data_IF_478394743950
#
_entry.id   IF_478394743950
#
_cell.length_a   1.000
_cell.length_b   1.000
_cell.length_c   1.000
_cell.angle_alpha   90.00
_cell.angle_beta   90.00
_cell.angle_gamma   90.00
#
_symmetry.space_group_name_H-M   'P 1'
#
loop_
_entity.id
_entity.type
_entity.pdbx_description
1 polymer ?
#
# COMPACT_ATOMS: atom_id res chain seq x y z
N UNK A 1 1.99 30.54 18.44
CA UNK A 1 2.24 29.40 17.56
C UNK A 1 3.19 29.35 16.33
N UNK A 2 4.24 28.30 16.72
CA UNK A 2 5.03 28.21 15.87
C UNK A 2 4.98 27.44 14.72
N UNK A 3 5.55 26.76 13.57
CA UNK A 3 5.89 25.40 12.14
C UNK A 3 5.55 24.34 13.38
N UNK A 4 6.18 24.13 14.58
CA UNK A 4 5.97 22.86 15.15
C UNK A 4 4.56 22.52 15.82
N UNK A 5 4.11 23.41 16.41
CA UNK A 5 2.41 23.32 16.28
C UNK A 5 1.48 23.08 15.39
N UNK A 6 1.87 23.95 13.74
CA UNK A 6 1.20 22.79 13.04
C UNK A 6 1.44 21.56 12.47
N UNK A 7 2.47 21.03 12.89
CA UNK A 7 3.06 19.71 12.07
C UNK A 7 2.61 18.53 13.67
N UNK A 8 2.45 19.08 14.23
CA UNK A 8 1.70 18.28 15.82
C UNK A 8 -0.09 18.47 15.52
N UNK A 9 -0.26 19.14 15.06
CA UNK A 9 -1.62 19.64 14.65
C UNK A 9 -2.20 18.71 14.01
N UNK A 10 -1.14 18.57 12.43
CA UNK A 10 -1.24 17.73 11.34
C UNK A 10 -1.04 16.48 11.78
N UNK A 11 -0.17 15.68 12.52
CA UNK A 11 -0.17 14.68 13.13
C UNK A 11 -1.07 14.17 14.07
N UNK A 12 -2.05 14.76 14.89
CA UNK A 12 -3.12 14.56 15.56
C UNK A 12 -4.62 14.62 14.71
N UNK A 13 -4.17 15.09 13.61
CA UNK A 13 -5.82 15.38 12.73
C UNK A 13 -5.51 13.83 12.30
N UNK A 14 -4.82 13.26 11.23
CA UNK A 14 -4.29 12.42 10.24
C UNK A 14 -4.28 11.41 11.05
N UNK A 15 -2.96 10.90 11.97
CA UNK A 15 -2.81 9.93 12.87
C UNK A 15 -3.33 9.59 13.70
N UNK A 16 -4.46 10.99 14.15
CA UNK A 16 -4.89 10.24 15.49
C UNK A 16 -3.90 10.40 16.78
N UNK A 17 -4.71 10.29 17.99
CA UNK A 17 -3.84 10.36 19.33
C UNK A 17 -2.32 9.63 19.51
N UNK A 18 -1.48 9.97 19.85
CA UNK A 18 -0.33 9.13 20.58
C UNK A 18 -0.85 8.32 21.45
N UNK A 19 -0.47 7.28 21.39
CA UNK A 19 -0.70 5.89 22.62
C UNK A 19 0.18 6.23 23.44
N UNK A 20 1.01 6.64 24.30
CA UNK A 20 1.61 6.60 25.37
C UNK A 20 1.80 5.64 26.02
N UNK A 21 1.03 5.31 26.50
CA UNK A 21 0.42 3.81 27.40
C UNK A 21 1.18 2.27 26.44
N UNK A 22 1.32 2.60 24.94
CA UNK A 22 1.32 1.67 24.45
C UNK A 22 3.12 0.93 24.64
N UNK A 23 3.20 -0.40 25.20
CA UNK A 23 4.58 -0.92 26.02
C UNK A 23 4.83 -1.61 24.58
N UNK A 24 5.75 -1.63 23.47
CA UNK A 24 6.12 -2.42 22.76
C UNK A 24 8.08 -2.54 23.10
N UNK A 25 8.20 -3.90 22.32
CA UNK A 25 9.18 -4.29 22.71
C UNK A 25 10.08 -3.99 22.22
N UNK A 26 11.24 -3.66 22.17
CA UNK A 26 12.57 -3.28 21.78
C UNK A 26 12.64 -4.11 20.35
N UNK A 27 12.09 -5.75 20.15
CA UNK A 27 12.52 -6.31 18.96
C UNK A 27 10.52 -5.71 17.74
N UNK A 28 9.36 -5.57 18.89
CA UNK A 28 8.55 -5.04 17.98
C UNK A 28 8.77 -3.66 17.13
N UNK A 29 9.53 -2.97 18.26
CA UNK A 29 9.61 -1.44 17.24
C UNK A 29 10.92 -1.59 16.46
N UNK A 30 11.77 -2.70 16.21
CA UNK A 30 12.67 -2.45 15.31
C UNK A 30 11.92 -2.86 14.05
N UNK A 31 11.03 -4.43 14.41
CA UNK A 31 10.25 -4.58 13.18
C UNK A 31 9.51 -3.55 12.74
N UNK A 32 8.69 -2.61 13.23
CA UNK A 32 8.31 -1.45 12.59
C UNK A 32 8.96 -0.55 12.44
N UNK A 33 10.24 -0.06 12.69
CA UNK A 33 11.13 0.63 11.96
C UNK A 33 11.66 0.03 10.64
N UNK A 34 11.84 -1.63 10.40
CA UNK A 34 12.08 -1.76 9.06
C UNK A 34 10.86 -2.24 8.02
N UNK A 35 9.74 -1.81 8.85
CA UNK A 35 8.75 -2.06 8.19
C UNK A 35 8.29 -0.42 7.56
N UNK A 36 8.42 0.73 8.27
CA UNK A 36 8.05 2.05 7.70
C UNK A 36 9.47 2.80 6.75
N UNK A 37 10.63 2.06 7.12
CA UNK A 37 11.59 2.15 6.17
C UNK A 37 11.30 1.82 4.83
N UNK A 38 10.83 0.22 4.54
CA UNK A 38 10.59 -0.09 3.46
C UNK A 38 9.22 0.41 2.76
N UNK A 39 9.02 1.27 3.74
CA UNK A 39 7.54 2.01 2.65
C UNK A 39 8.31 3.05 2.23
N UNK A 40 9.15 3.47 2.90
CA UNK A 40 9.74 4.90 2.60
C UNK A 40 11.02 4.99 1.63
N UNK A 41 11.66 3.92 1.39
CA UNK A 41 13.01 3.32 0.46
C UNK A 41 12.09 3.00 -0.82
N UNK A 42 11.39 2.60 -1.13
CA UNK A 42 10.57 2.30 -2.09
C UNK A 42 9.83 3.56 -2.89
N UNK A 43 9.20 3.91 -2.02
CA UNK A 43 8.50 5.69 -2.69
C UNK A 43 9.67 6.29 -2.72
N UNK A 44 10.59 6.48 -2.37
CA UNK A 44 11.86 7.37 -2.87
C UNK A 44 12.54 6.96 -3.84
N UNK A 45 12.19 5.48 -4.34
CA UNK A 45 13.23 4.93 -5.83
C UNK A 45 12.82 4.72 -7.05
N UNK A 46 10.79 4.82 -6.69
CA UNK A 46 10.11 4.80 -7.48
C UNK A 46 9.81 6.26 -8.21
N UNK A 47 9.34 6.40 -9.62
CA UNK A 47 9.23 7.51 -10.35
C UNK A 47 8.00 8.69 -10.52
N UNK A 48 6.91 7.13 -10.03
CA UNK A 48 5.60 7.74 -9.92
C UNK A 48 5.20 7.99 -8.75
N UNK A 49 5.89 7.28 -7.43
CA UNK A 49 5.56 6.96 -6.46
C UNK A 49 5.32 8.66 -5.54
N UNK A 50 4.03 8.66 -4.65
CA UNK A 50 4.03 10.32 -4.03
C UNK A 50 4.67 10.24 -2.73
N UNK A 51 5.26 11.95 -3.58
CA UNK A 51 6.47 12.27 -2.90
C UNK A 51 6.18 12.22 -0.82
N UNK A 52 7.25 11.30 -0.20
CA UNK A 52 7.39 11.21 1.60
C UNK A 52 7.69 12.15 1.60
N UNK A 53 6.78 12.62 2.98
CA UNK A 53 7.04 13.56 3.84
C UNK A 53 7.35 13.61 4.93
N UNK A 54 7.47 12.23 5.91
CA UNK A 54 7.97 11.57 6.78
C UNK A 54 7.42 10.56 7.20
N UNK A 55 8.54 9.84 7.87
CA UNK A 55 8.25 8.25 8.52
C UNK A 55 8.50 8.52 10.11
N UNK A 56 7.86 7.29 10.82
CA UNK A 56 7.34 7.91 12.02
C UNK A 56 6.91 6.23 12.74
N UNK A 57 7.18 5.74 13.82
CA UNK A 57 7.08 4.52 14.94
C UNK A 57 6.57 5.21 16.38
N UNK A 58 6.09 6.10 15.86
CA UNK A 58 5.37 6.51 17.07
C UNK A 58 3.95 5.99 17.07
N UNK A 59 3.35 5.31 17.94
CA UNK A 59 1.53 4.59 17.87
C UNK A 59 0.94 5.95 17.86
N UNK A 60 0.13 5.58 16.52
CA UNK A 60 -1.02 6.74 16.81
C UNK A 60 -2.46 5.91 16.52
N UNK A 61 -3.54 6.19 17.00
CA UNK A 61 -4.80 5.81 16.58
C UNK A 61 -4.57 3.92 17.03
N UNK A 62 -4.72 3.48 15.37
CA UNK A 62 -4.80 2.42 14.75
C UNK A 62 -3.27 1.65 14.59
N UNK A 63 -2.37 2.38 14.24
CA UNK A 63 -1.00 2.49 13.66
C UNK A 63 0.10 1.96 14.55
N UNK A 64 0.67 1.72 14.15
CA UNK A 64 2.17 1.00 14.90
C UNK A 64 3.13 1.90 15.09
N UNK A 65 3.29 2.42 13.58
CA UNK A 65 3.78 2.95 12.80
C UNK A 65 3.08 4.10 11.21
N UNK A 66 3.85 5.04 10.94
CA UNK A 66 3.24 5.10 9.73
C UNK A 66 4.24 5.99 8.43
N UNK A 67 4.11 5.96 7.33
CA UNK A 67 4.69 6.43 6.35
C UNK A 67 3.67 7.45 6.26
N UNK A 68 4.14 8.99 5.70
CA UNK A 68 3.09 9.95 4.86
C UNK A 68 3.60 10.48 3.69
N UNK A 69 2.65 10.75 2.84
CA UNK A 69 3.19 11.26 1.80
C UNK A 69 2.20 12.24 1.45
N UNK A 70 2.50 13.40 0.44
CA UNK A 70 2.07 14.31 -0.18
C UNK A 70 1.36 13.66 -1.21
N UNK A 71 0.04 13.34 -1.14
CA UNK A 71 -0.60 13.16 -2.71
C UNK A 71 -1.10 14.37 -3.47
N UNK A 72 -0.33 14.09 -4.88
CA UNK A 72 -0.64 15.03 -5.77
C UNK A 72 -1.95 15.04 -6.22
N UNK A 73 -2.60 16.33 -6.27
CA UNK A 73 -3.95 16.54 -6.72
C UNK A 73 -3.81 15.99 -8.21
N UNK A 74 -3.96 15.02 -8.33
CA UNK A 74 -4.71 14.12 -9.86
C UNK A 74 -6.08 13.77 -10.08
N UNK A 75 -6.33 14.09 -11.65
CA UNK A 75 -7.66 14.04 -11.87
C UNK A 75 -7.26 12.74 -12.89
N UNK A 76 -6.25 12.32 -12.81
CA UNK A 76 -6.24 11.04 -13.88
C UNK A 76 -5.49 10.36 -13.17
N UNK A 77 -5.15 9.24 -12.99
CA UNK A 77 -4.02 8.14 -12.96
C UNK A 77 -3.68 7.19 -13.52
N UNK A 78 -2.32 6.79 -14.27
CA UNK A 78 -2.40 5.48 -15.18
C UNK A 78 -1.60 4.93 -14.25
N UNK A 79 -1.68 3.56 -15.11
CA UNK A 79 -1.28 2.24 -15.28
C UNK A 79 -0.10 2.12 -13.77
N UNK A 80 0.93 3.02 -14.77
CA UNK A 80 2.66 2.87 -14.10
C UNK A 80 2.47 4.10 -12.75
N UNK A 81 1.57 4.44 -12.11
CA UNK A 81 2.03 5.11 -11.35
C UNK A 81 1.01 4.60 -10.49
N UNK A 82 -0.33 4.31 -10.53
CA UNK A 82 -0.87 3.24 -9.76
C UNK A 82 0.01 1.75 -9.53
N UNK A 83 1.01 1.15 -10.28
CA UNK A 83 1.68 0.10 -9.60
C UNK A 83 2.96 0.63 -8.64
N UNK A 84 3.19 2.16 -9.13
CA UNK A 84 4.37 2.35 -8.21
C UNK A 84 3.96 2.82 -6.97
N UNK A 85 2.62 2.93 -6.41
CA UNK A 85 1.61 3.26 -5.41
C UNK A 85 1.66 2.05 -4.69
N UNK A 86 1.65 0.55 -5.43
CA UNK A 86 1.26 -0.78 -4.74
C UNK A 86 2.83 -1.50 -4.27
N UNK A 87 3.70 -0.57 -5.24
CA UNK A 87 5.35 -1.48 -4.87
C UNK A 87 5.35 -0.58 -3.59
N UNK A 88 5.09 0.60 -3.44
CA UNK A 88 5.41 1.50 -2.41
C UNK A 88 5.27 0.93 -1.08
N UNK A 89 3.38 0.43 -1.11
CA UNK A 89 2.52 0.25 -0.56
C UNK A 89 3.32 -1.44 0.30
N UNK A 90 3.71 -2.28 -0.75
CA UNK A 90 4.26 -3.44 -0.42
C UNK A 90 5.87 -3.49 0.17
N UNK A 91 6.45 -1.98 -0.18
CA UNK A 91 7.29 -2.06 0.53
C UNK A 91 7.64 -2.59 1.79
N UNK A 92 7.23 -2.11 2.94
CA UNK A 92 7.19 -2.62 4.10
C UNK A 92 6.86 -3.90 4.44
N UNK A 93 6.07 -4.84 3.47
CA UNK A 93 6.35 -6.24 3.77
C UNK A 93 7.03 -6.70 2.84
N UNK A 94 7.62 -6.19 2.30
CA UNK A 94 8.77 -6.44 1.40
C UNK A 94 10.65 -6.58 2.41
N UNK A 95 10.13 -5.55 3.17
CA UNK A 95 11.65 -5.03 4.09
C UNK A 95 11.80 -6.00 5.41
N UNK A 96 10.23 -6.32 5.82
CA UNK A 96 10.41 -7.40 6.88
C UNK A 96 10.70 -8.72 6.50
N UNK A 97 10.64 -9.40 5.57
CA UNK A 97 10.91 -10.45 4.58
C UNK A 97 12.33 -10.69 4.70
N UNK A 98 13.19 -9.74 3.85
CA UNK A 98 14.26 -9.32 3.55
C UNK A 98 15.42 -9.39 4.35
N UNK A 99 14.94 -8.45 5.44
CA UNK A 99 15.99 -7.69 6.51
C UNK A 99 15.67 -9.10 8.24
N UNK A 100 14.50 -9.12 7.87
CA UNK A 100 13.91 -10.06 9.23
C UNK A 100 13.90 -11.61 9.26
N UNK A 101 13.78 -11.91 7.74
CA UNK A 101 13.55 -13.32 7.12
C UNK A 101 12.56 -13.86 7.79
N UNK A 102 11.33 -12.99 8.43
CA UNK A 102 10.16 -13.18 8.75
C UNK A 102 8.89 -12.12 8.35
N UNK A 103 7.86 -12.45 8.25
CA UNK A 103 6.70 -11.54 7.78
C UNK A 103 5.52 -11.73 9.43
N UNK A 104 5.17 -10.32 9.67
CA UNK A 104 4.54 -9.95 10.54
C UNK A 104 2.26 -9.90 9.87
N UNK A 105 1.96 -9.55 11.01
CA UNK A 105 0.44 -9.44 10.89
C UNK A 105 0.78 -7.95 10.59
N UNK A 106 1.38 -6.95 10.87
CA UNK A 106 1.95 -5.44 10.75
C UNK A 106 0.76 -5.02 9.21
N UNK A 107 1.84 -5.89 8.29
CA UNK A 107 1.51 -5.45 6.25
C UNK A 107 0.04 -5.85 6.29
N UNK A 108 -1.60 -6.52 7.23
CA UNK A 108 -2.49 -6.39 6.56
C UNK A 108 -3.24 -5.54 5.82
N UNK A 109 -3.30 -4.31 6.62
CA UNK A 109 -3.64 -3.19 6.12
C UNK A 109 -2.78 -2.77 4.42
N UNK A 110 -1.94 -2.97 4.43
CA UNK A 110 -1.61 -2.91 2.87
C UNK A 110 -1.75 -3.83 2.11
N UNK A 111 -1.77 -5.27 2.41
CA UNK A 111 -2.30 -6.24 1.61
C UNK A 111 -3.38 -6.31 1.37
N UNK A 112 -4.24 -5.94 2.12
CA UNK A 112 -6.00 -5.23 1.67
C UNK A 112 -6.03 -4.20 0.76
N UNK A 113 -5.36 -3.09 0.99
CA UNK A 113 -5.29 -2.09 0.17
C UNK A 113 -4.86 -2.36 -1.31
N UNK A 114 -3.31 -3.37 -1.91
CA UNK A 114 -2.97 -3.20 -2.66
C UNK A 114 -4.10 -4.40 -3.46
N UNK A 115 -4.39 -5.47 -2.57
CA UNK A 115 -5.26 -6.46 -3.29
C UNK A 115 -6.36 -5.48 -4.01
N UNK A 116 -7.41 -4.54 -3.49
CA UNK A 116 -7.99 -4.09 -3.55
C UNK A 116 -7.89 -3.21 -5.03
N UNK A 117 -6.89 -2.34 -4.93
CA UNK A 117 -6.47 -1.75 -5.74
C UNK A 117 -6.50 -2.73 -7.25
N UNK A 118 -5.42 -3.47 -7.28
CA UNK A 118 -5.31 -4.98 -8.07
C UNK A 118 -6.46 -5.47 -8.67
N UNK A 119 -7.57 -5.74 -7.87
CA UNK A 119 -8.95 -5.95 -8.32
C UNK A 119 -9.68 -4.48 -9.44
N UNK A 120 -9.61 -3.28 -8.47
CA UNK A 120 -9.83 -2.42 -9.25
C UNK A 120 -9.58 -2.10 -10.69
N UNK A 121 -7.92 -1.68 -10.56
CA UNK A 121 -7.25 -1.99 -12.03
C UNK A 121 -7.46 -2.88 -13.36
N UNK A 122 -7.89 -4.51 -13.06
CA UNK A 122 -8.22 -5.43 -13.55
C UNK A 122 -9.58 -5.59 -14.37
N UNK A 123 -10.33 -5.40 -13.02
CA UNK A 123 -12.05 -5.50 -13.75
C UNK A 123 -12.94 -4.29 -13.70
N UNK A 124 -12.27 -3.04 -12.92
CA UNK A 124 -13.12 -2.08 -13.46
C UNK A 124 -12.41 -1.52 -14.21
N UNK A 125 -11.70 -1.07 -14.16
CA UNK A 125 -10.62 0.03 -15.08
C UNK A 125 -9.56 -0.19 -16.51
N UNK A 126 -9.70 -1.68 -16.68
CA UNK A 126 -9.55 -2.73 -17.89
C UNK A 126 -8.13 -2.60 -18.27
N UNK A 127 -7.18 -2.79 -17.30
CA UNK A 127 -5.48 -2.12 -17.34
C UNK A 127 -4.64 -3.55 -16.94
N UNK A 128 -5.61 -4.69 -17.43
CA UNK A 128 -4.71 -5.94 -17.63
C UNK A 128 -4.91 -6.44 -18.98
N UNK A 129 -3.52 -6.56 -18.99
CA UNK A 129 -3.14 -7.30 -20.98
C UNK A 129 -4.06 -8.18 -20.89
N UNK A 130 -4.76 -9.20 -20.42
CA UNK A 130 -5.81 -10.41 -20.87
C UNK A 130 -7.01 -9.90 -20.54
N UNK A 131 -7.25 -8.93 -19.87
CA UNK A 131 -8.75 -8.49 -19.51
C UNK A 131 -8.38 -6.89 -20.24
N UNK A 132 -8.11 -6.08 -21.11
CA UNK A 132 -8.36 -5.17 -22.10
C UNK A 132 -9.07 -4.65 -22.13
N UNK A 133 -9.30 -3.15 -21.80
CA UNK A 133 -10.65 -2.61 -22.51
C UNK A 133 -12.13 -2.73 -21.68
N UNK A 134 -12.29 -3.79 -20.80
CA UNK A 134 -13.44 -4.10 -20.25
C UNK A 134 -13.33 -3.60 -18.76
N UNK A 135 -14.45 -3.18 -18.45
CA UNK A 135 -15.51 -2.94 -17.09
C UNK A 135 -16.35 -3.51 -16.23
N UNK A 136 -16.40 -4.65 -15.73
CA UNK A 136 -16.84 -5.17 -15.18
C UNK A 136 -17.70 -4.51 -13.68
N UNK A 137 -17.78 -3.51 -14.25
CA UNK A 137 -18.37 -2.52 -12.94
C UNK A 137 -20.14 -3.07 -13.05
N UNK A 138 -20.37 -3.03 -11.17
CA UNK A 138 -21.70 -4.05 -11.23
C UNK A 138 -22.66 -2.79 -10.01
N UNK A 139 -23.32 -2.12 -11.29
CA UNK A 139 -23.78 -0.59 -10.21
C UNK A 139 -25.16 -0.95 -9.44
N UNK A 140 -25.64 -2.11 -9.21
CA UNK A 140 -26.67 -2.68 -8.74
C UNK A 140 -25.92 -3.62 -7.11
N UNK A 141 -26.20 -2.42 -6.28
CA UNK A 141 -25.89 -2.07 -4.87
C UNK A 141 -26.57 -3.41 -4.51
N UNK A 142 -27.72 -3.85 -4.90
CA UNK A 142 -28.43 -5.50 -4.56
C UNK A 142 -28.21 -6.70 -5.53
N UNK A 143 -27.48 -6.64 -6.36
CA UNK A 143 -27.14 -7.81 -7.47
C UNK A 143 -26.00 -8.84 -6.57
N UNK A 144 -26.56 -9.76 -6.31
CA UNK A 144 -26.28 -11.36 -5.88
C UNK A 144 -25.11 -12.09 -7.35
N UNK A 145 -25.30 -11.21 -8.60
CA UNK A 145 -24.93 -12.02 -9.80
C UNK A 145 -23.58 -11.55 -10.07
N UNK A 146 -22.69 -11.58 -10.36
CA UNK A 146 -21.19 -11.43 -11.12
C UNK A 146 -22.07 -10.99 -12.38
N UNK A 147 -21.07 -10.11 -13.37
CA UNK A 147 -21.58 -9.63 -14.20
C UNK A 147 -20.89 -10.58 -15.45
N UNK A 148 -19.95 -11.32 -14.75
CA UNK A 148 -19.08 -12.23 -15.81
C UNK A 148 -19.03 -13.48 -15.46
N UNK A 149 -19.24 -14.25 -16.26
CA UNK A 149 -18.56 -16.20 -16.25
C UNK A 149 -17.78 -16.33 -15.15
N UNK A 150 -17.51 -17.61 -14.69
CA UNK A 150 -16.73 -17.98 -13.79
C UNK A 150 -15.57 -18.25 -14.54
N UNK A 151 -15.35 -18.40 -15.80
CA UNK A 151 -13.91 -18.81 -16.21
C UNK A 151 -13.42 -17.35 -15.96
N UNK A 152 -14.20 -16.17 -16.75
CA UNK A 152 -13.70 -14.48 -16.38
C UNK A 152 -13.76 -14.34 -14.97
N UNK A 153 -14.00 -15.21 -13.99
CA UNK A 153 -13.50 -14.54 -12.57
C UNK A 153 -11.99 -15.25 -12.21
N UNK A 154 -12.37 -16.33 -12.47
CA UNK A 154 -10.79 -17.20 -12.58
C UNK A 154 -9.58 -16.39 -13.12
N UNK A 155 -9.66 -16.15 -14.44
CA UNK A 155 -8.73 -14.62 -15.29
C UNK A 155 -8.76 -13.91 -14.26
N UNK A 156 -9.69 -12.86 -13.20
CA UNK A 156 -9.33 -12.08 -12.57
C UNK A 156 -8.29 -11.93 -11.54
N UNK A 157 -8.87 -13.23 -11.05
CA UNK A 157 -8.03 -13.86 -9.39
C UNK A 157 -6.83 -14.26 -9.98
N UNK A 158 -6.06 -14.87 -10.99
CA UNK A 158 -4.90 -15.07 -11.74
C UNK A 158 -4.18 -13.41 -11.97
N UNK A 159 -4.95 -12.86 -12.88
CA UNK A 159 -4.63 -11.53 -12.74
C UNK A 159 -3.75 -10.43 -11.77
N UNK A 160 -4.90 -10.68 -10.87
CA UNK A 160 -5.02 -9.94 -9.35
C UNK A 160 -3.35 -10.85 -8.68
N UNK A 161 -3.26 -11.99 -8.31
CA UNK A 161 -2.42 -12.46 -8.08
C UNK A 161 -0.82 -12.57 -8.68
N UNK A 162 -0.81 -12.30 -10.13
CA UNK A 162 0.03 -11.84 -10.97
C UNK A 162 0.44 -10.46 -10.16
N UNK A 163 -0.31 -9.40 -10.52
CA UNK A 163 -0.26 -8.15 -10.58
C UNK A 163 0.88 -7.62 -9.03
N UNK A 164 -0.36 -8.44 -8.21
CA UNK A 164 0.45 -8.04 -6.69
C UNK A 164 1.66 -8.39 -6.03
N UNK A 165 2.32 -9.92 -7.04
CA UNK A 165 3.74 -10.78 -6.88
C UNK A 165 4.67 -10.33 -7.23
N UNK A 166 4.51 -9.12 -8.73
CA UNK A 166 5.38 -8.48 -10.11
C UNK A 166 5.50 -7.83 -8.97
N UNK A 167 5.22 -6.74 -8.36
CA UNK A 167 5.89 -5.67 -7.06
C UNK A 167 6.88 -6.42 -6.03
N UNK A 168 5.96 -7.04 -5.34
CA UNK A 168 6.80 -7.62 -4.97
C UNK A 168 8.23 -8.44 -4.96
N UNK A 169 8.68 -8.81 -6.43
CA UNK A 169 9.74 -9.13 -7.21
C UNK A 169 10.38 -7.85 -7.27
N UNK A 170 10.09 -6.81 -7.98
CA UNK A 170 10.57 -5.96 -8.16
C UNK A 170 11.69 -5.05 -7.05
N UNK A 171 10.52 -4.99 -5.68
CA UNK A 171 11.25 -4.45 -4.54
C UNK A 171 12.27 -5.17 -3.92
N UNK A 172 12.19 -6.40 -4.04
CA UNK A 172 13.35 -7.14 -3.60
C UNK A 172 14.53 -7.13 -4.85
N UNK A 173 14.51 -7.05 -5.87
CA UNK A 173 15.61 -6.76 -6.62
C UNK A 173 16.15 -5.00 -6.96
N UNK A 174 15.58 -4.05 -6.54
CA UNK A 174 15.60 -3.11 -6.03
C UNK A 174 16.12 -2.47 -4.39
N UNK A 175 15.38 -3.54 -3.91
CA UNK A 175 16.51 -3.35 -2.54
C UNK A 175 17.49 -4.09 -2.33
N UNK A 176 18.28 -4.64 -2.67
CA UNK A 176 19.64 -4.93 -3.29
C UNK A 176 20.57 -4.36 -3.92
N UNK A 177 20.29 -3.38 -4.37
CA UNK A 177 20.65 -1.67 -5.39
C UNK A 177 21.00 -1.09 -4.30
#
# INVERSE_FOLDING_TARGET
>A
VEKQDFLDAVDRIVGGLEKKTKITTEEERRSIAIHEAGHASISWLLEYANPLIKVTIVPRGRALGAAWYLPEERQITTKEQMLDEMCATLGGRAAEDLFLGRISTGAMNDLERVTKQAYGMIAYLGMSDKLPNLCYYNNEEYSFNRPYSEKTAELIDEEVKRMVNEPVSYTHLRAHE
#
